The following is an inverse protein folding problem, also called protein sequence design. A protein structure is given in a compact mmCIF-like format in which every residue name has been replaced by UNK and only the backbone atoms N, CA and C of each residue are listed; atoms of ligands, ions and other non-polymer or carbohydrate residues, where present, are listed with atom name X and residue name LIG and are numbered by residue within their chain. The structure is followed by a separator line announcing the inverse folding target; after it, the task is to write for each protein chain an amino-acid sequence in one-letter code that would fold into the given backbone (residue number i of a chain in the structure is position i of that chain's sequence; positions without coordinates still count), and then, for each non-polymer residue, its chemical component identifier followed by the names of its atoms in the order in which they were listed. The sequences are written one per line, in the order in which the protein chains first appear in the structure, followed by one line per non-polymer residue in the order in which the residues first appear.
data_IF_985064142505
#
_entry.id   IF_985064142505
#
_cell.length_a   1.000
_cell.length_b   1.000
_cell.length_c   1.000
_cell.angle_alpha   90.00
_cell.angle_beta   90.00
_cell.angle_gamma   90.00
#
_symmetry.space_group_name_H-M   'P 1'
#
loop_
_entity.id
_entity.type
_entity.pdbx_description
1 polymer ?
#
# COMPACT_ATOMS: atom_id res chain seq x y z
N UNK A 1 0.99 -1.70 -2.84
CA UNK A 1 0.16 -2.72 -2.19
C UNK A 1 -0.49 -2.20 -0.88
N UNK A 2 -1.22 -1.30 -0.99
CA UNK A 2 -2.05 -0.56 0.44
C UNK A 2 -2.94 -1.94 0.40
N UNK A 3 -2.90 -2.42 0.79
CA UNK A 3 -3.99 -3.78 1.74
C UNK A 3 -5.28 -3.30 2.61
N UNK A 4 -5.26 -1.84 2.78
CA UNK A 4 -6.35 -1.15 3.25
C UNK A 4 -7.31 -0.28 2.59
N UNK A 5 -8.14 -0.89 1.76
CA UNK A 5 -9.45 -0.03 1.74
C UNK A 5 -10.10 0.46 3.34
N UNK A 6 -9.82 1.75 3.34
CA UNK A 6 -10.48 2.49 4.76
C UNK A 6 -11.69 2.56 3.79
N UNK A 7 -12.55 1.97 4.46
CA UNK A 7 -14.63 2.46 3.95
C UNK A 7 -14.59 3.52 4.88
N UNK A 8 -14.71 4.93 4.47
CA UNK A 8 -14.62 5.61 5.73
C UNK A 8 -16.17 6.15 5.66
N UNK A 9 -16.57 5.23 7.38
CA UNK A 9 -18.49 5.76 7.41
C UNK A 9 -18.52 6.94 8.24
N UNK A 10 -18.71 8.01 7.10
CA UNK A 10 -19.11 8.88 8.04
C UNK A 10 -20.40 9.16 8.90
N UNK A 11 -20.29 9.23 9.64
CA UNK A 11 -21.82 9.46 10.95
C UNK A 11 -21.46 11.15 10.86
N UNK A 12 -23.31 11.94 10.70
CA UNK A 12 -22.75 13.33 11.29
C UNK A 12 -23.79 12.94 12.48
N UNK A 13 -23.54 13.32 13.36
CA UNK A 13 -24.03 13.71 15.07
C UNK A 13 -24.41 15.46 15.11
N UNK A 14 -25.29 15.82 14.56
CA UNK A 14 -25.68 17.16 15.13
C UNK A 14 -26.25 16.90 16.45
N UNK A 15 -25.74 17.51 17.65
CA UNK A 15 -26.44 18.09 18.70
C UNK A 15 -26.37 19.78 18.59
N UNK A 16 -27.29 20.43 18.60
CA UNK A 16 -28.07 21.27 18.91
C UNK A 16 -27.92 21.68 20.58
N UNK A 17 -27.50 22.72 20.62
CA UNK A 17 -27.67 23.22 22.33
C UNK A 17 -28.40 24.27 22.80
N UNK A 18 -29.49 24.50 23.09
CA UNK A 18 -30.28 26.24 23.81
C UNK A 18 -29.58 26.91 24.31
N UNK A 19 -30.21 28.22 23.97
CA UNK A 19 -30.02 29.02 25.05
C UNK A 19 -30.83 29.55 26.41
N UNK A 20 -30.73 30.05 27.45
CA UNK A 20 -31.11 30.63 28.25
C UNK A 20 -30.07 31.55 29.03
N UNK A 21 -30.96 32.32 29.85
CA UNK A 21 -30.27 33.84 29.96
C UNK A 21 -29.69 34.70 30.92
N UNK A 22 -28.88 36.09 30.50
CA UNK A 22 -28.46 36.86 30.97
C UNK A 22 -28.63 37.80 32.64
N UNK A 23 -28.02 37.88 33.18
CA UNK A 23 -28.22 38.62 34.23
C UNK A 23 -27.19 39.84 34.23
N UNK A 24 -27.83 40.72 35.25
CA UNK A 24 -27.42 42.26 35.26
C UNK A 24 -25.91 42.58 35.38
N UNK A 25 -25.26 43.96 34.90
CA UNK A 25 -23.95 44.04 35.25
C UNK A 25 -24.05 44.71 36.15
N UNK A 26 -22.62 44.34 37.32
CA UNK A 26 -22.04 44.89 38.41
C UNK A 26 -20.19 45.95 38.03
N UNK A 27 -20.22 47.43 38.55
CA UNK A 27 -19.33 47.89 38.18
C UNK A 27 -17.74 47.89 38.01
N UNK A 28 -17.54 48.89 36.73
CA UNK A 28 -15.91 48.83 36.46
C UNK A 28 -15.26 48.91 36.99
N UNK A 29 -14.34 47.73 37.49
CA UNK A 29 -12.92 47.83 37.98
C UNK A 29 -12.01 48.18 36.88
N UNK A 30 -10.89 49.20 37.47
CA UNK A 30 -9.56 49.58 36.15
C UNK A 30 -9.10 48.37 35.98
N UNK A 31 -8.92 47.83 35.16
CA UNK A 31 -7.78 46.79 34.63
C UNK A 31 -6.30 47.21 35.13
N UNK A 32 -5.57 46.32 35.79
CA UNK A 32 -4.37 46.02 35.96
C UNK A 32 -3.88 46.39 34.47
N UNK A 33 -2.44 46.60 34.48
CA UNK A 33 -1.56 46.87 33.37
C UNK A 33 -1.40 45.37 32.93
N UNK A 34 -1.72 44.99 31.67
CA UNK A 34 -1.92 43.61 31.12
C UNK A 34 -0.96 43.37 30.90
N UNK A 35 0.40 42.59 30.70
CA UNK A 35 2.16 42.52 30.29
C UNK A 35 1.43 41.51 29.29
N UNK A 36 1.01 41.99 28.07
CA UNK A 36 0.19 40.99 27.05
C UNK A 36 1.72 40.07 26.28
N UNK A 37 2.15 38.95 27.56
CA UNK A 37 2.96 37.47 26.98
C UNK A 37 1.99 36.92 26.27
N UNK A 38 2.56 37.41 24.82
CA UNK A 38 2.15 35.89 24.00
C UNK A 38 2.34 34.50 24.16
N UNK A 39 1.20 33.80 24.40
CA UNK A 39 1.98 32.38 24.53
C UNK A 39 2.86 31.84 23.41
N UNK A 40 4.18 31.01 23.53
CA UNK A 40 5.13 30.50 22.43
C UNK A 40 4.08 29.91 21.86
N UNK A 41 4.49 29.74 20.22
CA UNK A 41 3.66 29.29 19.61
C UNK A 41 3.41 27.90 19.85
N UNK A 42 2.74 27.20 19.66
CA UNK A 42 3.01 25.17 19.84
C UNK A 42 4.11 24.78 19.22
N UNK A 43 5.17 24.48 19.71
CA UNK A 43 5.91 23.29 18.85
C UNK A 43 5.57 22.65 17.36
N UNK A 44 6.54 23.09 16.59
CA UNK A 44 6.20 22.58 15.23
C UNK A 44 5.39 21.26 15.35
N UNK A 45 4.07 21.03 14.99
CA UNK A 45 3.72 19.25 14.81
C UNK A 45 4.99 18.57 13.75
N UNK A 46 5.49 17.71 14.10
CA UNK A 46 6.29 16.75 13.40
C UNK A 46 5.87 16.41 12.67
N UNK A 47 6.10 16.44 11.21
CA UNK A 47 5.57 15.78 9.88
C UNK A 47 5.54 14.51 9.95
N UNK A 48 4.99 13.57 9.58
CA UNK A 48 5.26 12.34 10.18
C UNK A 48 6.12 11.53 8.85
N UNK A 49 7.11 11.25 8.84
CA UNK A 49 7.85 10.57 8.01
C UNK A 49 8.51 8.86 8.23
N UNK A 50 8.97 8.79 7.31
CA UNK A 50 9.72 7.40 7.78
C UNK A 50 11.04 7.66 8.03
N UNK A 51 11.73 8.48 8.47
CA UNK A 51 13.16 9.08 9.23
C UNK A 51 13.55 8.29 10.08
N UNK A 52 14.96 7.94 10.03
CA UNK A 52 15.57 8.09 9.15
C UNK A 52 14.91 7.09 7.55
N UNK A 53 14.87 7.64 6.56
CA UNK A 53 15.04 6.97 5.39
C UNK A 53 16.03 6.89 4.53
N UNK A 54 16.73 5.56 4.29
CA UNK A 54 17.28 5.45 3.26
C UNK A 54 16.91 5.23 1.78
N UNK A 55 16.52 5.93 0.85
CA UNK A 55 16.63 5.23 -0.26
C UNK A 55 17.24 6.34 -1.39
N UNK A 56 17.94 5.93 -2.48
CA UNK A 56 18.68 6.41 -3.20
C UNK A 56 17.52 7.30 -4.02
N UNK A 57 17.43 8.80 -4.63
CA UNK A 57 16.77 9.52 -5.14
C UNK A 57 16.35 8.46 -6.48
N UNK A 58 15.23 8.49 -6.92
CA UNK A 58 14.93 7.34 -8.39
C UNK A 58 15.68 7.94 -9.42
N UNK A 59 16.72 7.43 -10.06
CA UNK A 59 17.03 7.53 -11.05
C UNK A 59 16.94 6.49 -12.31
N UNK A 60 16.62 7.47 -13.58
CA UNK A 60 15.73 6.08 -14.76
C UNK A 60 17.25 5.38 -14.95
N UNK A 61 18.49 5.82 -14.93
CA UNK A 61 19.28 5.25 -16.03
C UNK A 61 20.21 4.20 -14.81
N UNK A 62 19.37 4.21 -12.98
CA UNK A 62 19.68 2.74 -12.56
C UNK A 62 18.81 1.45 -13.31
N UNK A 63 18.07 1.34 -13.71
CA UNK A 63 16.91 1.13 -14.36
C UNK A 63 17.44 0.25 -15.81
N UNK A 64 18.61 -0.59 -15.68
CA UNK A 64 18.68 -0.98 -17.55
C UNK A 64 17.99 -1.87 -17.84
N UNK A 65 17.69 -3.16 -17.21
CA UNK A 65 16.17 -3.95 -17.30
C UNK A 65 14.82 -4.35 -16.09
N UNK A 66 14.39 -3.10 -16.66
CA UNK A 66 13.45 -2.89 -14.62
C UNK A 66 12.26 -3.96 -15.18
N UNK A 67 11.97 -4.47 -16.10
CA UNK A 67 10.83 -5.42 -16.41
C UNK A 67 11.74 -6.46 -15.97
N UNK A 68 12.87 -6.73 -15.79
CA UNK A 68 13.31 -8.64 -15.57
C UNK A 68 13.39 -8.02 -14.10
N UNK A 69 12.21 -8.47 -13.37
CA UNK A 69 12.17 -8.73 -12.01
C UNK A 69 12.46 -10.31 -11.25
N UNK A 70 14.24 -10.30 -11.79
CA UNK A 70 14.59 -11.66 -10.71
C UNK A 70 15.13 -11.84 -9.14
N UNK A 71 14.71 -10.58 -8.50
CA UNK A 71 15.17 -9.93 -6.86
C UNK A 71 14.71 -11.43 -6.26
N UNK A 72 15.58 -11.78 -4.73
CA UNK A 72 15.48 -12.82 -4.58
C UNK A 72 14.23 -12.59 -3.06
N UNK A 73 13.90 -11.93 -3.03
CA UNK A 73 13.27 -11.43 -2.17
C UNK A 73 11.21 -11.08 -2.71
N UNK A 74 11.60 -11.35 -3.79
CA UNK A 74 10.51 -10.44 -4.75
C UNK A 74 10.10 -10.59 -6.26
N UNK A 75 10.33 -12.26 -7.14
CA UNK A 75 10.83 -11.77 -7.92
C UNK A 75 9.13 -11.97 -8.73
N UNK A 76 8.89 -11.64 -9.74
CA UNK A 76 7.92 -11.41 -10.51
C UNK A 76 7.77 -11.83 -11.66
N UNK A 77 7.80 -13.24 -11.91
CA UNK A 77 8.04 -13.31 -13.56
C UNK A 77 6.88 -13.73 -14.14
N UNK A 78 6.22 -13.18 -15.18
CA UNK A 78 5.02 -13.09 -15.70
C UNK A 78 4.71 -14.85 -15.60
N UNK A 79 3.25 -14.28 -15.72
CA UNK A 79 2.22 -16.06 -15.42
C UNK A 79 2.62 -16.76 -13.99
N UNK A 80 3.80 -16.16 -13.20
CA UNK A 80 3.43 -16.79 -11.58
C UNK A 80 2.34 -16.06 -10.76
N UNK A 81 1.50 -16.78 -10.21
CA UNK A 81 0.37 -16.98 -9.55
C UNK A 81 0.69 -17.08 -8.11
N UNK A 82 0.10 -16.21 -6.83
CA UNK A 82 -0.13 -16.73 -5.52
C UNK A 82 -1.55 -16.28 -5.13
N UNK A 83 -2.21 -17.18 -4.56
CA UNK A 83 -3.26 -17.26 -3.40
C UNK A 83 -2.81 -17.49 -2.17
N UNK A 84 -3.14 -16.10 -1.50
CA UNK A 84 -3.21 -16.14 -0.02
C UNK A 84 -4.18 -15.98 0.95
N UNK A 85 -4.54 -16.99 1.85
CA UNK A 85 -5.73 -17.12 2.64
C UNK A 85 -5.59 -16.57 4.10
N UNK A 86 -6.52 -16.11 4.68
CA UNK A 86 -6.92 -15.78 6.00
C UNK A 86 -8.24 -15.17 6.52
N UNK A 87 -7.58 -14.24 7.67
CA UNK A 87 -8.80 -13.25 7.88
C UNK A 87 -8.73 -11.83 8.60
N UNK A 88 -9.64 -10.94 8.17
CA UNK A 88 -9.44 -9.43 8.14
C UNK A 88 -10.72 -8.96 9.20
N UNK A 89 -10.89 -8.00 9.70
CA UNK A 89 -12.47 -7.08 10.47
C UNK A 89 -12.24 -5.77 9.69
N UNK A 90 -12.56 -6.26 8.38
CA UNK A 90 -13.32 -4.53 7.48
C UNK A 90 -14.33 -4.06 8.35
N UNK A 91 -14.67 -3.64 9.95
CA UNK A 91 -15.76 -3.05 10.36
C UNK A 91 -16.98 -4.09 10.34
N UNK A 92 -16.97 -5.51 10.04
CA UNK A 92 -17.74 -6.11 9.87
C UNK A 92 -18.13 -7.47 11.00
N UNK A 93 -16.73 -7.82 11.88
CA UNK A 93 -16.31 -8.48 12.68
C UNK A 93 -15.24 -9.27 11.75
N UNK A 94 -14.42 -10.44 12.29
CA UNK A 94 -13.88 -11.43 11.66
C UNK A 94 -13.88 -11.92 10.73
N UNK A 95 -13.56 -11.97 8.98
CA UNK A 95 -14.56 -12.64 8.34
C UNK A 95 -13.30 -13.27 7.24
N UNK A 96 -13.45 -14.33 6.82
CA UNK A 96 -12.50 -15.03 6.06
C UNK A 96 -12.08 -13.69 4.77
N UNK A 97 -10.86 -13.87 4.28
CA UNK A 97 -9.97 -13.03 3.32
C UNK A 97 -9.26 -13.66 2.36
N UNK A 98 -9.24 -13.27 1.31
CA UNK A 98 -8.37 -14.10 0.49
C UNK A 98 -7.41 -12.82 -0.89
N UNK A 99 -6.42 -13.06 -1.33
CA UNK A 99 -6.15 -12.40 -2.10
C UNK A 99 -5.30 -13.19 -2.87
N UNK A 100 -5.86 -13.14 -4.39
CA UNK A 100 -5.09 -13.64 -5.56
C UNK A 100 -3.86 -12.46 -6.29
N UNK A 101 -2.57 -12.68 -6.17
CA UNK A 101 -2.11 -12.21 -6.71
C UNK A 101 -1.28 -12.39 -8.11
N UNK A 102 -1.33 -12.18 -9.29
CA UNK A 102 -1.04 -12.50 -10.62
C UNK A 102 0.14 -11.89 -11.67
N UNK A 103 1.08 -12.39 -12.06
CA UNK A 103 2.21 -11.55 -12.32
C UNK A 103 1.89 -11.75 -14.16
N UNK A 104 1.24 -10.53 -14.51
CA UNK A 104 0.95 -10.58 -16.02
C UNK A 104 2.44 -10.92 -16.83
N UNK A 105 1.90 -10.42 -17.77
CA UNK A 105 2.97 -10.51 -18.81
C UNK A 105 2.59 -9.42 -19.91
N UNK A 106 2.61 -8.08 -19.00
CA UNK A 106 1.95 -6.87 -19.30
C UNK A 106 3.21 -5.81 -18.46
N UNK A 107 3.39 -4.58 -19.39
CA UNK A 107 4.32 -3.62 -18.87
C UNK A 107 3.66 -2.28 -18.60
N UNK A 108 4.08 -1.24 -17.91
CA UNK A 108 3.66 0.10 -18.02
C UNK A 108 4.96 1.12 -17.81
N UNK A 109 4.70 2.17 -18.72
CA UNK A 109 5.97 3.09 -18.29
C UNK A 109 5.38 4.07 -17.73
N UNK A 110 6.17 4.21 -16.21
CA UNK A 110 5.44 5.23 -15.36
C UNK A 110 6.96 5.82 -14.48
N UNK A 111 7.00 7.34 -14.53
CA UNK A 111 8.27 8.22 -14.75
C UNK A 111 9.64 7.86 -15.57
N UNK A 112 9.10 7.16 -16.82
CA UNK A 112 10.43 6.98 -17.47
C UNK A 112 10.74 5.58 -17.45
N UNK A 113 10.42 4.77 -16.23
CA UNK A 113 10.60 3.35 -16.07
C UNK A 113 9.60 2.38 -16.69
N UNK A 114 10.12 1.46 -17.39
CA UNK A 114 9.42 0.06 -17.46
C UNK A 114 9.33 -0.51 -16.47
N UNK A 115 7.76 -0.83 -16.26
CA UNK A 115 7.07 -1.68 -14.70
C UNK A 115 6.63 -2.92 -14.95
N UNK A 116 6.86 -4.04 -14.54
CA UNK A 116 6.15 -5.00 -14.52
C UNK A 116 4.52 -4.67 -13.77
N UNK A 117 3.58 -5.14 -14.56
CA UNK A 117 2.09 -4.91 -14.33
C UNK A 117 1.87 -6.53 -13.46
N UNK A 118 1.29 -6.76 -11.67
CA UNK A 118 0.51 -7.30 -10.84
C UNK A 118 -1.03 -7.14 -10.66
N UNK A 119 -1.58 -7.82 -11.55
CA UNK A 119 -3.23 -8.24 -11.21
C UNK A 119 -3.59 -8.61 -10.09
N UNK A 120 -4.20 -8.02 -8.97
CA UNK A 120 -4.28 -8.36 -7.63
C UNK A 120 -5.45 -8.16 -7.22
N UNK A 121 -5.96 -9.07 -6.78
CA UNK A 121 -7.86 -9.28 -6.41
C UNK A 121 -7.88 -10.37 -5.15
N UNK A 122 -8.52 -8.78 -4.32
CA UNK A 122 -9.34 -9.15 -3.23
C UNK A 122 -10.35 -9.46 -2.99
N UNK A 123 -10.83 -10.88 -2.24
CA UNK A 123 -11.62 -11.78 -2.57
C UNK A 123 -12.64 -11.38 -0.88
N UNK A 124 -13.69 -10.65 -0.35
CA UNK A 124 -14.11 -10.72 0.76
C UNK A 124 -15.21 -11.73 1.28
N UNK A 125 -15.81 -13.30 1.30
CA UNK A 125 -16.91 -14.08 1.43
C UNK A 125 -17.06 -14.34 0.09
N UNK A 126 -16.15 -14.35 -1.04
CA UNK A 126 -16.63 -14.45 -2.62
C UNK A 126 -16.75 -13.69 -3.33
N UNK A 127 -17.00 -12.46 -3.37
CA UNK A 127 -17.01 -11.07 -3.90
C UNK A 127 -16.10 -10.34 -3.74
N UNK A 128 -15.69 -9.79 -5.15
CA UNK A 128 -14.77 -9.06 -5.03
C UNK A 128 -14.77 -7.76 -4.45
N UNK A 129 -13.91 -7.43 -3.74
CA UNK A 129 -14.00 -6.18 -3.03
C UNK A 129 -12.65 -5.20 -3.67
N UNK A 130 -11.78 -5.19 -4.17
CA UNK A 130 -11.20 -4.71 -5.11
C UNK A 130 -10.23 -5.23 -6.04
N UNK A 131 -10.22 -4.83 -7.09
CA UNK A 131 -8.64 -5.25 -8.39
C UNK A 131 -8.00 -4.52 -8.49
N UNK A 132 -6.94 -4.65 -8.59
CA UNK A 132 -5.79 -3.29 -8.38
C UNK A 132 -4.81 -4.42 -9.71
N UNK A 133 -4.31 -2.92 -10.32
CA UNK A 133 -3.16 -3.06 -11.01
C UNK A 133 -2.08 -2.21 -10.08
N UNK A 134 -0.75 -2.80 -9.78
CA UNK A 134 0.84 -2.66 -9.26
C UNK A 134 1.58 -2.38 -10.19
N UNK A 135 2.77 -1.65 -9.99
CA UNK A 135 3.39 -1.46 -11.17
C UNK A 135 4.74 -1.48 -10.20
N UNK A 136 5.76 -2.23 -10.55
CA UNK A 136 7.03 -2.62 -10.17
C UNK A 136 7.78 -2.89 -10.93
N UNK A 137 9.39 -2.36 -10.54
CA UNK A 137 10.74 -2.27 -11.86
C UNK A 137 11.58 -3.09 -10.54
N UNK A 138 12.68 -3.39 -11.03
CA UNK A 138 14.25 -4.09 -10.68
C UNK A 138 15.12 -3.34 -10.77
N UNK A 139 15.84 -1.87 -9.81
CA UNK A 139 16.69 -1.49 -10.09
C UNK A 139 18.32 -2.25 -10.32
N UNK A 140 19.42 -2.04 -10.87
CA UNK A 140 20.64 -2.55 -11.37
C UNK A 140 21.35 -3.37 -9.93
N UNK A 141 20.99 -2.76 -8.32
CA UNK A 141 21.31 -3.19 -7.30
C UNK A 141 20.77 -4.07 -7.09
N UNK A 142 19.23 -4.52 -7.90
CA UNK A 142 18.56 -5.89 -7.24
C UNK A 142 17.11 -5.36 -6.30
N UNK A 143 16.81 -3.90 -6.22
CA UNK A 143 16.05 -3.50 -5.07
C UNK A 143 14.36 -3.50 -6.16
N UNK A 144 13.73 -4.12 -5.53
CA UNK A 144 12.68 -3.64 -6.32
C UNK A 144 11.30 -2.92 -5.95
N UNK A 145 11.27 -2.10 -6.28
CA UNK A 145 10.75 -0.56 -6.17
C UNK A 145 9.07 -0.68 -7.20
N UNK A 146 8.28 0.02 -5.95
CA UNK A 146 6.81 0.54 -6.29
C UNK A 146 6.50 1.72 -7.24
N UNK A 147 6.14 1.89 -7.96
CA UNK A 147 5.79 2.75 -8.77
C UNK A 147 4.73 3.00 -8.74
N UNK A 148 3.73 2.59 -7.91
CA UNK A 148 2.51 3.10 -7.95
C UNK A 148 1.02 1.67 -8.23
N UNK A 149 -0.02 2.62 -7.89
CA UNK A 149 -1.55 1.16 -8.18
C UNK A 149 -2.63 1.89 -8.35
N UNK A 150 -3.17 1.39 -9.42
CA UNK A 150 -4.67 1.36 -9.29
C UNK A 150 -5.59 0.66 -8.87
N UNK A 151 -5.94 0.51 -7.79
CA UNK A 151 -7.23 0.20 -7.02
C UNK A 151 -8.27 0.40 -7.33
N UNK A 152 -9.45 -0.66 -8.10
CA UNK A 152 -10.58 -0.47 -8.79
C UNK A 152 -11.15 -1.28 -7.18
N UNK A 153 -12.15 -0.25 -6.28
CA UNK A 153 -13.08 -0.73 -5.57
C UNK A 153 -14.65 -1.41 -6.03
N UNK A 154 -15.13 -1.86 -5.07
CA UNK A 154 -16.45 -2.57 -5.61
C UNK A 154 -16.86 -2.85 -4.77
N UNK A 155 -18.38 -2.40 -4.09
CA UNK A 155 -19.60 -2.77 -3.57
C UNK A 155 -20.70 -4.03 -4.25
N UNK A 156 -20.90 -4.75 -3.73
CA UNK A 156 -21.78 -6.25 -4.06
C UNK A 156 -21.61 -6.18 -5.52
N UNK A 157 -20.29 -6.04 -6.06
CA UNK A 157 -20.16 -6.43 -7.52
C UNK A 157 -20.35 -4.95 -8.79
N UNK A 158 -20.33 -3.94 -7.94
CA UNK A 158 -20.59 -2.69 -8.78
C UNK A 158 -19.44 -1.65 -7.97
N UNK A 159 -18.36 -1.19 -9.42
CA UNK A 159 -17.40 -0.41 -8.99
C UNK A 159 -17.86 1.02 -8.28
N UNK A 160 -17.04 0.95 -7.42
CA UNK A 160 -17.21 2.38 -6.38
C UNK A 160 -16.29 3.39 -6.71
N UNK A 161 -15.15 3.76 -6.96
CA UNK A 161 -14.36 4.17 -7.41
C UNK A 161 -12.99 3.45 -7.07
N UNK A 162 -11.99 4.03 -7.57
CA UNK A 162 -10.56 3.77 -7.50
C UNK A 162 -9.41 5.17 -6.53
N UNK A 163 -10.25 5.28 -5.60
CA UNK A 163 -9.70 6.61 -4.57
C UNK A 163 -8.22 6.56 -4.47
N UNK A 164 -7.56 5.38 -4.24
CA UNK A 164 -6.41 5.54 -3.72
C UNK A 164 -5.31 5.20 -4.97
N UNK A 165 -5.87 5.81 -5.73
CA UNK A 165 -4.69 5.81 -7.32
C UNK A 165 -3.84 6.54 -7.13
N UNK A 166 -2.43 6.25 -7.24
CA UNK A 166 -1.37 7.19 -7.62
C UNK A 166 -0.55 6.39 -8.72
N UNK A 167 0.32 6.92 -9.05
CA UNK A 167 1.37 6.34 -10.13
C UNK A 167 2.30 7.73 -9.75
N UNK A 168 3.58 7.26 -9.57
CA UNK A 168 5.46 7.85 -9.30
C UNK A 168 5.32 9.28 -10.45
N UNK A 169 5.83 10.29 -10.00
CA UNK A 169 6.21 11.47 -11.04
C UNK A 169 4.40 11.96 -11.35
N UNK A 170 4.18 11.90 -11.36
CA UNK A 170 2.18 12.33 -10.67
C UNK A 170 1.96 12.61 -9.59
N UNK A 171 1.17 13.94 -9.73
CA UNK A 171 0.27 14.07 -8.01
C UNK A 171 1.40 14.30 -6.99
N UNK A 172 2.29 14.80 -7.30
CA UNK A 172 3.22 14.89 -5.80
C UNK A 172 3.28 13.63 -5.25
N UNK A 173 3.30 12.60 -6.62
CA UNK A 173 3.86 10.88 -5.88
C UNK A 173 5.20 10.46 -6.22
N UNK A 174 5.88 9.81 -5.53
CA UNK A 174 7.21 9.15 -5.24
C UNK A 174 6.92 7.91 -5.47
N UNK A 175 8.12 7.07 -6.32
CA UNK A 175 7.99 5.64 -5.87
C UNK A 175 9.18 5.78 -4.66
N UNK A 176 8.91 3.64 -4.23
CA UNK A 176 9.91 3.48 -2.94
C UNK A 176 10.61 1.84 -3.40
N UNK A 177 10.80 1.89 -2.57
CA UNK A 177 11.83 0.32 -2.47
C UNK A 177 10.85 -0.52 -1.87
N UNK A 178 10.02 -0.61 -2.69
CA UNK A 178 9.18 -2.17 -2.12
C UNK A 178 9.62 -3.43 -1.11
N UNK A 179 10.88 -4.03 -2.24
CA UNK A 179 11.52 -4.72 -1.18
C UNK A 179 12.79 -4.56 -1.25
N UNK A 180 14.30 -4.21 -0.33
CA UNK A 180 15.52 -3.53 -0.77
C UNK A 180 16.14 -5.41 -1.27
N UNK A 181 17.36 -5.52 -1.93
CA UNK A 181 17.92 -6.79 -2.36
C UNK A 181 18.87 -7.20 -0.66
N UNK A 182 19.12 -6.27 0.26
CA UNK A 182 19.83 -6.45 1.28
C UNK A 182 18.99 -6.54 2.35
N UNK A 183 19.23 -7.34 3.12
CA UNK A 183 18.66 -7.31 4.43
C UNK A 183 19.43 -6.33 5.11
N UNK A 184 18.84 -5.52 6.25
CA UNK A 184 19.25 -4.53 7.01
C UNK A 184 18.59 -4.35 8.48
N UNK A 185 18.90 -5.28 9.43
CA UNK A 185 18.60 -5.99 10.36
C UNK A 185 19.16 -4.51 11.51
N UNK A 186 18.28 -3.97 12.22
CA UNK A 186 18.50 -2.69 12.90
C UNK A 186 19.05 -1.74 12.48
N UNK A 187 18.70 -1.73 10.61
CA UNK A 187 18.83 -0.32 9.97
C UNK A 187 17.67 0.59 10.03
N UNK A 188 18.00 1.81 9.35
CA UNK A 188 16.85 2.96 9.18
C UNK A 188 15.68 2.19 8.45
N UNK A 189 14.25 2.87 8.30
CA UNK A 189 13.44 2.25 7.41
C UNK A 189 13.54 2.57 5.66
N UNK A 190 12.46 2.21 5.16
CA UNK A 190 12.46 2.28 3.63
C UNK A 190 11.42 2.58 3.33
N UNK A 191 11.39 3.87 2.54
CA UNK A 191 10.32 4.42 1.93
C UNK A 191 9.25 3.50 0.78
N UNK A 192 8.15 2.43 0.86
CA UNK A 192 8.37 1.73 -0.42
C UNK A 192 7.03 2.68 -1.35
N UNK A 193 6.48 3.77 -0.55
CA UNK A 193 5.89 4.73 -1.79
C UNK A 193 5.38 5.47 -1.17
N UNK A 194 5.10 7.15 -1.76
CA UNK A 194 4.10 8.14 -0.95
C UNK A 194 3.22 8.90 -2.01
N UNK A 195 2.44 9.53 -1.71
CA UNK A 195 1.21 10.40 -2.76
C UNK A 195 0.36 10.86 -1.44
N UNK A 196 0.69 12.39 -1.39
CA UNK A 196 0.12 13.13 0.04
C UNK A 196 -1.42 13.18 -0.61
N UNK A 197 -1.77 13.02 -2.13
CA UNK A 197 -3.11 13.48 -2.75
C UNK A 197 -4.06 12.38 -2.38
N UNK A 198 -3.53 11.39 -2.10
CA UNK A 198 -4.10 9.94 -1.42
C UNK A 198 -4.15 9.66 -0.17
N UNK A 199 -3.33 10.37 0.46
CA UNK A 199 -2.48 9.92 2.20
C UNK A 199 -1.95 8.71 2.04
N UNK A 200 -1.34 8.79 0.70
CA UNK A 200 -0.31 7.61 0.77
C UNK A 200 1.12 7.87 2.25
N UNK A 201 1.78 7.48 2.33
CA UNK A 201 2.91 7.08 3.15
C UNK A 201 3.63 5.82 3.75
N UNK A 202 4.10 5.05 2.92
CA UNK A 202 3.94 3.60 3.30
C UNK A 202 5.97 3.42 3.74
N UNK A 203 6.33 2.95 4.99
CA UNK A 203 7.58 2.46 5.65
C UNK A 203 7.53 0.92 5.63
N UNK A 204 8.95 0.47 5.10
CA UNK A 204 8.90 -0.91 5.98
C UNK A 204 10.56 -0.65 6.54
N UNK A 205 10.40 -1.56 7.50
CA UNK A 205 11.34 -2.50 7.81
C UNK A 205 12.18 -3.92 8.33
N UNK A 206 13.33 -3.62 7.81
CA UNK A 206 13.57 -5.57 8.42
C UNK A 206 14.13 -5.60 10.05
N UNK A 207 12.88 -6.59 10.30
CA UNK A 207 13.34 -6.93 12.17
C UNK A 207 13.69 -8.51 12.00
N UNK A 208 13.53 -9.48 11.19
CA UNK A 208 14.14 -10.75 11.22
C UNK A 208 14.37 -11.36 9.90
N UNK A 209 15.69 -11.85 10.54
CA UNK A 209 16.29 -12.74 9.28
C UNK A 209 16.52 -14.18 9.39
N UNK A 210 16.32 -15.51 8.31
CA UNK A 210 16.83 -16.81 8.96
C UNK A 210 15.92 -17.11 9.20
N UNK A 211 14.65 -16.88 9.43
CA UNK A 211 13.50 -18.07 10.25
C UNK A 211 12.63 -18.65 9.00
N UNK A 212 12.16 -19.68 10.15
CA UNK A 212 11.70 -20.70 9.78
C UNK A 212 9.85 -20.47 9.56
N UNK A 213 9.48 -20.63 8.61
CA UNK A 213 7.70 -20.23 8.17
C UNK A 213 7.28 -21.39 8.10
N UNK A 214 6.07 -21.82 8.66
CA UNK A 214 5.20 -23.00 7.67
C UNK A 214 4.24 -22.10 7.19
N UNK A 215 3.53 -22.53 6.03
CA UNK A 215 2.56 -22.49 5.50
C UNK A 215 1.68 -23.62 4.80
N UNK A 216 0.43 -23.56 4.60
CA UNK A 216 -0.64 -24.49 4.10
C UNK A 216 0.52 -25.75 2.84
N UNK A 217 1.10 -24.65 1.94
CA UNK A 217 2.22 -25.12 1.20
C UNK A 217 3.70 -25.63 1.50
N UNK A 218 3.74 -26.17 2.82
CA UNK A 218 5.14 -26.26 3.55
C UNK A 218 5.85 -25.96 4.33
N UNK A 219 6.57 -26.02 4.78
CA UNK A 219 7.83 -25.07 5.43
C UNK A 219 8.88 -24.69 5.16
N UNK A 220 9.52 -23.30 5.24
CA UNK A 220 10.42 -22.91 4.40
C UNK A 220 11.87 -22.11 5.29
N UNK A 221 12.65 -22.33 4.93
CA UNK A 221 14.01 -21.72 5.66
C UNK A 221 14.58 -20.66 5.29
N UNK A 222 15.50 -19.73 5.81
CA UNK A 222 15.79 -18.10 5.32
C UNK A 222 14.87 -17.25 4.94
N UNK A 223 13.67 -17.17 5.88
CA UNK A 223 12.73 -16.29 5.49
C UNK A 223 12.94 -14.74 5.83
N UNK A 224 12.81 -13.92 5.22
CA UNK A 224 12.77 -12.53 6.05
C UNK A 224 11.68 -12.11 6.47
N UNK A 225 11.63 -10.75 7.57
CA UNK A 225 10.43 -10.71 7.89
C UNK A 225 10.75 -9.25 8.04
N UNK A 226 9.59 -8.74 7.70
CA UNK A 226 9.67 -7.12 7.41
C UNK A 226 8.07 -6.82 8.51
N UNK A 227 8.21 -5.52 8.62
CA UNK A 227 7.35 -4.30 9.42
C UNK A 227 7.39 -3.58 8.39
N UNK A 228 5.83 -3.35 8.09
CA UNK A 228 5.40 -2.10 6.90
C UNK A 228 3.89 -1.10 7.81
N UNK A 229 3.99 -0.29 7.92
CA UNK A 229 3.44 1.13 8.34
C UNK A 229 3.42 2.20 7.53
N UNK A 230 1.88 3.00 8.14
CA UNK A 230 1.78 4.30 7.54
C UNK A 230 2.26 5.29 8.60
N UNK A 231 3.12 6.46 8.62
CA UNK A 231 3.53 7.17 9.57
C UNK A 231 2.01 8.04 9.67
N UNK A 232 1.49 8.34 8.45
CA UNK A 232 0.10 9.29 8.44
C UNK A 232 -1.13 8.99 9.26
N UNK A 233 -1.06 6.96 9.72
CA UNK A 233 -2.02 6.92 10.27
C UNK A 233 -1.55 5.67 11.80
N UNK A 234 -0.92 6.67 12.55
CA UNK A 234 0.26 4.92 13.57
C UNK A 234 -1.38 4.45 13.75
N UNK A 235 -2.49 4.92 14.43
CA UNK A 235 -3.21 3.97 15.21
C UNK A 235 -4.07 2.42 14.01
N UNK A 236 -3.36 2.65 12.85
CA UNK A 236 -4.05 1.38 11.75
C UNK A 236 -2.82 0.58 12.23
N UNK A 237 -2.07 0.63 13.07
CA UNK A 237 -1.19 -0.43 13.28
C UNK A 237 -0.11 -0.82 12.62
N UNK A 238 0.79 -2.12 12.52
CA UNK A 238 1.96 -2.84 11.34
C UNK A 238 1.73 -3.70 11.24
N UNK A 239 1.50 -3.91 9.77
CA UNK A 239 1.36 -5.55 9.04
C UNK A 239 2.88 -5.53 8.81
N UNK A 240 3.25 -7.15 9.22
CA UNK A 240 4.34 -8.08 9.52
C UNK A 240 4.07 -8.74 8.96
N UNK A 241 4.74 -8.65 7.41
CA UNK A 241 5.33 -9.48 6.30
C UNK A 241 6.41 -10.81 6.26
N UNK A 242 6.23 -11.50 5.85
CA UNK A 242 7.14 -12.89 5.90
C UNK A 242 7.25 -12.93 3.91
N UNK A 243 8.62 -12.36 3.68
CA UNK A 243 9.49 -13.03 2.12
C UNK A 243 10.21 -14.45 2.10
N UNK A 244 9.47 -15.40 1.67
CA UNK A 244 10.50 -16.36 1.14
C UNK A 244 11.12 -16.41 0.30
N UNK A 245 12.54 -16.68 0.15
CA UNK A 245 13.60 -16.91 -0.95
C UNK A 245 13.16 -17.20 -2.39
N UNK A 246 13.13 -16.61 -3.69
CA UNK A 246 12.55 -17.19 -4.88
C UNK A 246 10.91 -17.24 -4.47
N UNK A 247 9.95 -16.91 -3.47
CA UNK A 247 8.81 -16.92 -3.97
C UNK A 247 8.11 -15.97 -3.83
N UNK A 248 8.87 -15.06 -2.65
CA UNK A 248 7.86 -13.65 -2.43
C UNK A 248 6.93 -12.93 -0.82
N UNK A 249 6.30 -12.61 -0.64
CA UNK A 249 5.63 -12.61 0.28
C UNK A 249 4.55 -13.90 0.63
N UNK A 250 4.54 -14.71 1.66
CA UNK A 250 3.87 -15.64 1.53
C UNK A 250 3.04 -15.71 3.24
N UNK A 251 3.56 -14.76 4.05
CA UNK A 251 2.30 -14.74 5.32
C UNK A 251 2.58 -13.06 5.64
N UNK A 252 0.85 -12.64 5.96
CA UNK A 252 0.57 -11.07 6.58
C UNK A 252 0.47 -11.56 7.96
N UNK A 253 0.84 -10.73 8.84
CA UNK A 253 0.06 -10.56 10.02
C UNK A 253 -0.07 -9.21 10.50
N UNK A 254 -0.61 -9.03 11.73
CA UNK A 254 -1.12 -7.95 12.34
C UNK A 254 -0.40 -7.32 13.39
N UNK A 255 0.11 -6.14 13.78
CA UNK A 255 0.62 -6.00 15.18
C UNK A 255 -0.17 -4.70 15.80
N UNK A 256 -0.79 -4.57 16.43
CA UNK A 256 -1.85 -3.32 16.98
C UNK A 256 -2.51 -3.08 15.98
N UNK A 257 -2.86 -3.42 14.97
CA UNK A 257 -3.81 -3.20 13.60
C UNK A 257 -5.29 -3.63 14.23
N UNK A 258 -5.67 -2.43 14.24
CA UNK A 258 -7.63 -3.07 14.25
C UNK A 258 -8.50 -4.17 13.65
N UNK A 259 -7.80 -3.99 12.30
CA UNK A 259 -8.42 -4.79 11.44
C UNK A 259 -8.15 -6.43 11.91
N UNK A 260 -6.44 -6.56 12.45
CA UNK A 260 -6.20 -7.92 12.62
C UNK A 260 -6.26 -8.93 11.58
N UNK A 261 -5.61 -8.05 10.16
CA UNK A 261 -5.46 -8.90 8.83
C UNK A 261 -4.07 -10.48 9.72
N UNK A 262 -4.56 -11.31 8.52
CA UNK A 262 -3.89 -12.20 8.76
C UNK A 262 -4.19 -13.14 7.23
N UNK A 263 -2.77 -13.65 6.84
CA UNK A 263 -3.42 -14.15 5.44
C UNK A 263 -1.83 -15.14 5.67
N UNK A 264 -2.04 -16.49 4.99
CA UNK A 264 -0.80 -17.60 4.62
C UNK A 264 -0.94 -17.77 2.95
N UNK A 265 0.26 -17.99 2.30
CA UNK A 265 0.21 -18.61 1.32
C UNK A 265 -0.29 -20.23 0.83
N UNK A 266 -1.70 -20.15 0.32
CA UNK A 266 -2.67 -21.55 0.33
C UNK A 266 -1.85 -22.27 -1.16
N UNK A 267 -1.66 -21.09 -2.22
CA UNK A 267 -1.74 -21.80 -3.53
C UNK A 267 -0.34 -20.91 -4.28
N UNK A 268 0.17 -21.54 -4.64
CA UNK A 268 1.48 -21.28 -5.75
C UNK A 268 1.11 -22.21 -7.02
N UNK A 269 1.16 -21.30 -8.43
CA UNK A 269 0.83 -21.71 -9.60
C UNK A 269 1.46 -21.33 -10.77
N UNK A 270 2.01 -21.48 -11.95
CA UNK A 270 2.46 -20.98 -12.88
C UNK A 270 1.16 -21.26 -14.14
N UNK A 271 0.90 -19.79 -14.61
CA UNK A 271 -0.47 -20.20 -15.50
C UNK A 271 0.38 -20.95 -16.87
N UNK A 272 -0.82 -21.51 -17.48
CA UNK A 272 -0.29 -21.83 -18.71
C UNK A 272 -0.86 -20.38 -19.76
N UNK A 273 -0.14 -20.57 -21.15
CA UNK A 273 0.19 -19.64 -21.80
C UNK A 273 -1.16 -19.13 -22.06
N UNK A 274 -2.84 -20.11 -22.01
CA UNK A 274 -3.80 -19.35 -21.92
C UNK A 274 -4.35 -18.49 -20.62
N UNK A 275 -4.16 -19.05 -20.00
CA UNK A 275 -4.26 -18.67 -18.70
C UNK A 275 -4.20 -17.35 -18.10
N UNK A 276 -2.51 -17.12 -18.31
CA UNK A 276 -1.94 -15.85 -18.49
C UNK A 276 -2.45 -14.72 -19.28
N UNK A 277 -2.89 -15.53 -20.58
CA UNK A 277 -3.44 -14.65 -21.81
C UNK A 277 -4.92 -13.96 -21.03
N UNK A 278 -5.67 -14.78 -20.65
CA UNK A 278 -6.73 -14.27 -19.67
C UNK A 278 -6.61 -13.05 -18.87
N UNK A 279 -5.51 -13.50 -17.99
CA UNK A 279 -4.98 -12.68 -16.67
C UNK A 279 -5.01 -11.12 -17.66
N UNK A 280 -4.14 -11.20 -18.88
CA UNK A 280 -3.36 -10.06 -19.23
C UNK A 280 -4.85 -9.57 -19.73
N UNK A 281 -5.56 -9.93 -20.46
CA UNK A 281 -6.94 -9.50 -20.73
C UNK A 281 -8.09 -8.66 -19.67
N UNK A 282 -8.00 -9.41 -18.27
CA UNK A 282 -8.58 -8.91 -17.14
C UNK A 282 -7.59 -7.32 -17.21
N UNK A 283 -6.51 -7.62 -16.69
CA UNK A 283 -5.54 -6.72 -16.56
C UNK A 283 -5.61 -5.40 -17.51
N UNK A 284 -6.11 -5.36 -18.97
CA UNK A 284 -5.89 -4.46 -20.26
C UNK A 284 -7.77 -3.46 -19.90
N UNK A 285 -8.47 -4.66 -19.33
CA UNK A 285 -9.76 -4.42 -19.23
C UNK A 285 -9.68 -2.90 -17.80
N UNK A 286 -9.37 -3.08 -17.00
CA UNK A 286 -8.92 -2.31 -15.74
C UNK A 286 -7.88 -0.78 -16.36
N UNK A 287 -6.86 -1.42 -16.73
CA UNK A 287 -5.80 -0.21 -17.68
C UNK A 287 -7.03 0.68 -18.55
N UNK A 288 -7.93 0.50 -19.25
CA UNK A 288 -8.31 0.80 -19.88
C UNK A 288 -9.60 1.70 -19.33
N UNK A 289 -10.47 1.13 -18.00
CA UNK A 289 -11.23 1.53 -17.47
C UNK A 289 -10.72 2.61 -16.77
N UNK A 290 -9.76 2.66 -16.31
CA UNK A 290 -9.07 3.77 -15.24
C UNK A 290 -8.37 4.85 -16.13
N UNK A 291 -8.35 4.29 -17.31
CA UNK A 291 -7.63 5.69 -18.45
C UNK A 291 -9.19 6.42 -18.83
N UNK A 292 -9.87 5.89 -18.82
CA UNK A 292 -11.74 6.55 -19.10
C UNK A 292 -12.19 7.07 -17.87
N UNK A 293 -12.06 6.37 -16.45
CA UNK A 293 -12.92 7.37 -15.54
C UNK A 293 -11.72 7.83 -14.46
N UNK A 294 -10.64 7.67 -14.01
CA UNK A 294 -9.93 8.31 -13.52
C UNK A 294 -8.81 9.47 -13.30
N UNK A 295 -8.93 10.31 -13.15
CA UNK A 295 -7.94 11.78 -13.24
C UNK A 295 -6.72 11.84 -13.18
N UNK A 296 -6.23 10.99 -12.63
CA UNK A 296 -4.75 10.48 -12.33
C UNK A 296 -4.16 9.77 -13.35
N UNK A 297 -4.93 8.41 -13.28
CA UNK A 297 -4.20 7.03 -14.16
C UNK A 297 -4.70 7.49 -15.37
N UNK A 298 -5.57 8.06 -15.89
CA UNK A 298 -5.58 8.93 -17.61
C UNK A 298 -4.51 9.00 -18.12
N UNK A 299 -3.72 9.88 -16.80
CA UNK A 299 -2.55 10.89 -17.61
C UNK A 299 -1.08 9.57 -18.08
N UNK A 300 -1.31 8.01 -17.46
CA UNK A 300 -0.45 7.18 -17.68
C UNK A 300 -0.71 6.81 -19.51
N UNK A 301 0.27 6.15 -20.02
CA UNK A 301 0.32 5.31 -21.38
C UNK A 301 -0.46 3.87 -20.70
N UNK A 302 -1.08 3.47 -22.40
CA UNK A 302 -1.68 1.94 -21.96
C UNK A 302 -0.31 1.21 -21.66
N UNK A 303 -1.02 0.28 -21.05
CA UNK A 303 -0.56 -1.19 -21.00
C UNK A 303 0.14 -1.54 -22.41
N UNK A 304 1.33 -1.78 -22.04
CA UNK A 304 2.26 -3.06 -23.10
C UNK A 304 2.61 -4.39 -23.00
N UNK A 305 2.76 -4.96 -24.07
CA UNK A 305 3.17 -6.65 -24.43
C UNK A 305 4.60 -6.09 -24.24
#
# INVERSE_FOLDING_TARGET
MRLFSLLAVFTLAACATAEAPTAPPSPVAKPPASTSSTPPPPPPVAVPTCDPVKIPPLKQDDFKDPAKIDGKWMPLTPGSRMVLEGRANRGGGVLPHRITFTVTGLTKVINGVRNVVTWDVDTNKKTVAEAELAFFAQDNDGNVWNFGEYPEEYDKGKFTGAPSTWLAGLSHADAGVQVPAKIQIGGPEVLQGSSPDVEFLDCAKDVQADQRVCVPLGCYDGVRVVDERSPLVPDSGVQRKYYMPGVGNVQVGAIGDPEGETLVLVERTTLSPQELEKANKEAEKLDKHGRDTHPIYRQSEPLSR
#
